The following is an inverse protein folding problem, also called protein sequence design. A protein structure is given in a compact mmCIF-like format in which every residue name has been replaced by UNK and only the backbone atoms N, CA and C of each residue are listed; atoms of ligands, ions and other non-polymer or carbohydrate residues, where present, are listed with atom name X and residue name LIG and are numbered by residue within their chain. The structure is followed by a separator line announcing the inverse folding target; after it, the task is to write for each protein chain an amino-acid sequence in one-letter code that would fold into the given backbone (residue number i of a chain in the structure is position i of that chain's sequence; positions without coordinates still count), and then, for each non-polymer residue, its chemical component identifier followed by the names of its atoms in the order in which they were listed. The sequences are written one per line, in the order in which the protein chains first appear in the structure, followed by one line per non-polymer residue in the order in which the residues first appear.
data_IF_446613693259
#
_entry.id   IF_446613693259
#
_cell.length_a   1.000
_cell.length_b   1.000
_cell.length_c   1.000
_cell.angle_alpha   90.00
_cell.angle_beta   90.00
_cell.angle_gamma   90.00
#
_symmetry.space_group_name_H-M   'P 1'
#
loop_
_entity.id
_entity.type
_entity.pdbx_description
1 polymer ?
#
# COMPACT_ATOMS: atom_id res chain seq x y z
N UNK A 1 11.37 14.13 21.23
CA UNK A 1 12.17 13.78 19.86
C UNK A 1 13.03 12.83 20.20
N UNK A 2 13.73 12.35 19.40
CA UNK A 2 14.99 11.22 19.36
C UNK A 2 15.36 12.01 18.25
N UNK A 3 17.20 11.87 18.65
CA UNK A 3 17.95 12.68 17.64
C UNK A 3 18.70 11.27 17.16
N UNK A 4 18.45 11.38 15.82
CA UNK A 4 19.50 10.36 14.94
C UNK A 4 20.41 10.90 13.90
N UNK A 5 21.95 10.46 13.80
CA UNK A 5 23.05 11.20 13.04
C UNK A 5 22.99 10.24 11.98
N UNK A 6 23.17 10.27 11.04
CA UNK A 6 23.35 10.09 9.60
C UNK A 6 24.69 10.40 9.29
N UNK A 7 25.40 9.44 8.57
CA UNK A 7 26.60 10.00 8.15
C UNK A 7 26.23 9.66 6.34
N UNK A 8 26.07 10.35 5.27
CA UNK A 8 26.24 10.36 3.96
C UNK A 8 27.64 10.58 3.75
N UNK A 9 27.81 9.86 2.21
CA UNK A 9 29.25 10.45 1.60
C UNK A 9 28.77 12.07 1.18
N UNK A 10 30.06 12.52 0.36
CA UNK A 10 29.95 13.93 0.14
C UNK A 10 28.87 14.34 -1.16
N UNK A 11 28.31 13.24 -1.75
CA UNK A 11 27.18 13.32 -3.03
C UNK A 11 26.00 12.74 -2.47
N UNK A 12 26.27 12.46 -1.99
CA UNK A 12 24.66 12.14 -1.13
C UNK A 12 24.22 13.50 -0.67
N UNK A 13 25.07 14.31 0.47
CA UNK A 13 25.09 15.51 1.27
C UNK A 13 24.84 16.49 0.43
N UNK A 14 25.68 16.72 -0.94
CA UNK A 14 25.37 17.85 -1.75
C UNK A 14 23.95 17.77 -2.52
N UNK A 15 23.57 16.25 -2.66
CA UNK A 15 21.96 16.46 -3.40
C UNK A 15 21.10 16.51 -2.62
N UNK A 16 21.31 15.83 -1.08
CA UNK A 16 20.24 16.58 0.00
C UNK A 16 20.31 17.99 0.54
N UNK A 17 21.26 18.63 0.53
CA UNK A 17 21.27 19.86 0.08
C UNK A 17 20.91 20.97 -1.24
N UNK A 18 21.24 20.52 -1.90
CA UNK A 18 20.05 21.09 -3.40
C UNK A 18 18.85 20.53 -3.10
N UNK A 19 18.29 19.43 -3.17
CA UNK A 19 17.19 19.07 -2.63
C UNK A 19 16.69 20.07 -1.04
N UNK A 20 17.33 20.52 -0.01
CA UNK A 20 16.54 21.10 0.76
C UNK A 20 16.23 22.46 0.56
N UNK A 21 17.16 23.31 -0.14
CA UNK A 21 16.94 24.62 -0.72
C UNK A 21 15.98 24.79 -1.74
N UNK A 22 15.92 23.69 -2.36
CA UNK A 22 15.08 23.55 -3.59
C UNK A 22 13.33 23.67 -3.60
N UNK A 23 13.58 22.61 -2.67
CA UNK A 23 12.18 21.98 -2.15
C UNK A 23 11.47 22.83 -0.62
N UNK A 24 12.39 22.59 0.02
CA UNK A 24 12.18 22.74 1.44
C UNK A 24 12.82 24.03 1.91
N UNK A 25 13.17 25.04 1.31
CA UNK A 25 13.60 26.15 2.10
C UNK A 25 14.97 25.88 3.10
N UNK A 26 15.48 25.32 2.54
CA UNK A 26 17.07 24.81 3.49
C UNK A 26 16.86 23.67 4.31
N UNK A 27 15.43 23.21 4.75
CA UNK A 27 15.30 22.63 5.57
C UNK A 27 15.82 21.07 5.53
N UNK A 28 16.97 20.62 5.72
CA UNK A 28 17.28 19.21 5.98
C UNK A 28 16.57 18.81 6.73
N UNK A 29 16.11 18.39 7.40
CA UNK A 29 15.47 17.85 8.56
C UNK A 29 13.98 17.09 7.91
N UNK A 30 12.92 18.57 7.35
CA UNK A 30 12.04 17.94 6.65
C UNK A 30 12.25 17.32 5.37
N UNK A 31 13.77 17.17 4.39
CA UNK A 31 13.76 17.04 2.85
C UNK A 31 14.36 15.53 3.48
N UNK A 32 15.04 14.98 4.76
CA UNK A 32 15.46 13.57 4.81
C UNK A 32 13.74 12.91 5.58
N UNK A 33 13.01 13.88 5.84
CA UNK A 33 11.70 12.89 6.34
C UNK A 33 10.59 13.18 5.40
N UNK A 34 10.52 14.10 4.51
CA UNK A 34 9.66 13.66 2.83
C UNK A 34 10.46 12.05 2.44
N UNK A 35 11.48 12.47 2.40
CA UNK A 35 12.70 10.86 1.33
C UNK A 35 12.21 9.83 2.08
N UNK A 36 12.16 9.88 3.50
CA UNK A 36 11.92 8.75 3.82
C UNK A 36 10.58 8.07 3.83
N UNK A 37 9.14 9.65 4.09
CA UNK A 37 8.03 8.90 3.75
C UNK A 37 7.69 8.83 2.18
N UNK A 38 7.94 9.43 1.54
CA UNK A 38 8.34 8.68 0.03
C UNK A 38 8.33 7.49 0.03
N UNK A 39 10.18 7.19 0.14
CA UNK A 39 10.28 5.62 0.24
C UNK A 39 9.47 4.34 1.09
N UNK A 40 8.93 5.04 2.02
CA UNK A 40 7.92 4.26 2.56
C UNK A 40 6.54 4.72 1.92
N UNK A 41 6.22 5.02 1.05
CA UNK A 41 5.04 5.02 0.40
C UNK A 41 5.25 4.53 -0.93
N UNK A 42 6.79 4.68 -1.60
CA UNK A 42 7.13 3.98 -3.01
C UNK A 42 7.98 2.35 -2.79
N UNK A 43 8.14 2.18 -1.59
CA UNK A 43 9.22 0.83 -1.32
C UNK A 43 7.43 -0.10 -0.69
N UNK A 44 7.01 -0.46 -2.14
CA UNK A 44 5.70 -1.44 -1.85
C UNK A 44 5.72 -2.40 -0.55
N UNK A 45 4.88 -2.13 0.48
CA UNK A 45 4.51 -3.08 1.25
C UNK A 45 5.17 -4.32 1.17
N UNK A 46 5.60 -4.75 2.51
CA UNK A 46 6.19 -6.19 2.60
C UNK A 46 5.09 -7.11 2.56
N UNK A 47 4.27 -7.49 1.27
CA UNK A 47 3.29 -7.90 1.56
C UNK A 47 2.33 -7.94 -0.03
N UNK A 48 1.58 -8.29 -0.15
CA UNK A 48 0.05 -8.06 -1.65
C UNK A 48 0.26 -7.16 -1.81
N UNK A 49 -0.12 -6.23 -3.09
CA UNK A 49 -0.95 -4.79 -2.85
C UNK A 49 -2.26 -5.18 -4.03
N UNK A 50 -3.55 -5.15 -3.87
CA UNK A 50 -5.01 -4.73 -4.28
C UNK A 50 -4.13 -4.12 -5.82
N UNK A 51 -4.72 -5.04 -6.73
CA UNK A 51 -4.40 -4.21 -7.79
C UNK A 51 -5.30 -3.93 -8.57
N UNK A 52 -6.56 -4.44 -7.96
CA UNK A 52 -8.10 -4.43 -9.04
C UNK A 52 -8.64 -5.40 -8.43
N UNK A 53 -10.09 -5.53 -8.87
CA UNK A 53 -11.18 -6.46 -8.31
C UNK A 53 -11.15 -7.25 -9.82
N UNK A 54 -11.59 -8.59 -9.44
CA UNK A 54 -12.57 -9.07 -10.32
C UNK A 54 -14.31 -9.44 -9.63
N UNK A 55 -15.02 -9.74 -10.75
CA UNK A 55 -16.52 -9.74 -10.05
C UNK A 55 -16.56 -11.19 -9.66
N UNK A 56 -17.73 -12.01 -8.68
CA UNK A 56 -17.52 -13.27 -8.85
C UNK A 56 -18.91 -13.30 -8.15
N UNK A 57 -19.76 -14.59 -8.62
CA UNK A 57 -20.81 -14.76 -8.31
C UNK A 57 -20.53 -15.87 -7.35
N UNK A 58 -21.41 -15.69 -5.87
CA UNK A 58 -20.94 -16.50 -4.92
C UNK A 58 -21.90 -18.19 -5.21
N UNK A 59 -21.22 -19.13 -4.93
CA UNK A 59 -21.59 -20.63 -4.74
C UNK A 59 -22.13 -20.50 -3.46
N UNK A 60 -22.17 -20.29 -2.50
CA UNK A 60 -22.30 -20.60 -1.28
C UNK A 60 -22.23 -18.67 -0.22
N UNK A 61 -23.10 -19.01 1.01
CA UNK A 61 -23.16 -17.93 1.49
C UNK A 61 -21.59 -17.54 2.09
N UNK A 62 -21.21 -16.12 2.18
CA UNK A 62 -19.83 -15.55 2.16
C UNK A 62 -19.93 -14.19 3.18
N UNK A 63 -18.82 -14.04 4.28
CA UNK A 63 -19.13 -12.27 4.50
C UNK A 63 -17.87 -12.00 3.68
N UNK A 64 -18.32 -10.27 3.57
CA UNK A 64 -17.32 -9.54 3.12
C UNK A 64 -16.34 -9.13 3.90
N UNK A 65 -15.05 -9.07 3.42
CA UNK A 65 -13.68 -9.01 4.40
C UNK A 65 -13.25 -7.49 4.85
N UNK A 66 -13.83 -6.78 4.70
CA UNK A 66 -13.28 -5.31 4.76
C UNK A 66 -14.81 -5.17 5.96
N UNK A 67 -16.63 -5.31 6.01
CA UNK A 67 -16.94 -4.98 6.74
C UNK A 67 -17.77 -6.11 7.64
N UNK A 68 -17.10 -7.32 7.58
CA UNK A 68 -18.43 -8.75 7.71
C UNK A 68 -19.63 -8.97 7.54
N UNK A 69 -20.12 -7.98 6.65
CA UNK A 69 -21.35 -7.91 6.10
C UNK A 69 -22.04 -9.02 5.31
N UNK A 70 -22.71 -10.12 5.48
CA UNK A 70 -23.18 -11.41 4.84
C UNK A 70 -23.73 -10.96 3.37
N UNK A 71 -23.51 -11.49 2.78
CA UNK A 71 -23.55 -11.95 1.03
C UNK A 71 -24.16 -13.59 1.19
N UNK A 72 -25.00 -13.71 0.15
CA UNK A 72 -25.78 -14.85 -0.20
C UNK A 72 -25.74 -15.55 -1.33
N UNK A 73 -25.86 -16.96 -0.93
CA UNK A 73 -25.46 -17.42 -3.01
C UNK A 73 -26.03 -16.92 -3.65
N UNK A 74 -26.03 -16.63 -5.21
CA UNK A 74 -25.94 -15.66 -6.49
C UNK A 74 -26.04 -14.31 -6.33
N UNK A 75 -25.41 -13.95 -4.88
CA UNK A 75 -25.29 -12.20 -5.30
C UNK A 75 -23.53 -12.10 -5.97
N UNK A 76 -23.66 -10.74 -6.27
CA UNK A 76 -22.48 -10.63 -6.77
C UNK A 76 -21.24 -9.60 -5.77
N UNK A 77 -19.94 -10.30 -5.60
CA UNK A 77 -19.31 -9.88 -4.94
C UNK A 77 -18.10 -9.54 -5.64
N UNK A 78 -16.85 -8.92 -5.30
CA UNK A 78 -15.82 -8.79 -5.58
C UNK A 78 -14.27 -9.06 -4.96
N UNK A 79 -13.74 -9.97 -5.82
CA UNK A 79 -12.44 -11.01 -5.41
C UNK A 79 -11.31 -9.75 -6.15
N UNK A 80 -10.33 -9.45 -5.04
CA UNK A 80 -9.56 -8.81 -5.00
C UNK A 80 -8.15 -9.30 -5.81
N UNK A 81 -7.88 -8.74 -6.73
CA UNK A 81 -6.34 -9.33 -7.90
C UNK A 81 -4.98 -8.83 -6.83
N UNK A 82 -4.09 -9.60 -6.30
CA UNK A 82 -3.40 -9.41 -6.02
C UNK A 82 -1.82 -9.13 -6.71
N UNK A 83 -1.16 -7.56 -6.73
CA UNK A 83 0.00 -7.35 -7.15
C UNK A 83 0.99 -8.25 -6.15
N UNK A 84 2.48 -8.93 -6.73
CA UNK A 84 3.41 -9.26 -6.41
C UNK A 84 4.08 -8.20 -5.56
N UNK A 85 4.10 -8.34 -4.48
CA UNK A 85 5.52 -7.47 -3.32
C UNK A 85 6.91 -8.01 -3.94
N UNK A 86 7.58 -6.85 -3.19
CA UNK A 86 9.00 -7.00 -3.51
C UNK A 86 9.86 -8.07 -2.42
N UNK A 87 8.85 -8.60 -1.29
CA UNK A 87 9.63 -9.48 -0.41
C UNK A 87 9.69 -10.83 -0.74
N UNK A 88 10.94 -11.19 0.10
CA UNK A 88 11.36 -12.61 -0.22
C UNK A 88 10.23 -13.59 0.52
N UNK A 89 10.17 -14.62 -0.43
CA UNK A 89 8.58 -15.21 0.21
C UNK A 89 7.31 -14.81 0.09
N UNK A 90 6.81 -13.95 -0.67
CA UNK A 90 5.61 -13.20 -0.97
C UNK A 90 4.51 -14.55 -1.01
N UNK A 91 4.72 -15.54 -1.62
CA UNK A 91 3.73 -16.75 -2.57
C UNK A 91 3.31 -17.11 -1.29
N UNK A 92 4.04 -17.45 -0.25
CA UNK A 92 3.68 -18.19 0.65
C UNK A 92 2.79 -17.00 1.74
N UNK A 93 2.61 -16.07 2.04
CA UNK A 93 1.96 -14.91 2.83
C UNK A 93 0.54 -14.21 1.67
N UNK A 94 0.66 -15.17 0.87
CA UNK A 94 -0.77 -15.00 0.20
C UNK A 94 -2.02 -15.52 0.50
N UNK A 95 -2.82 -14.99 0.83
CA UNK A 95 -4.21 -15.16 1.42
C UNK A 95 -4.59 -16.59 1.15
N UNK A 96 -4.57 -17.39 2.12
CA UNK A 96 -5.04 -19.22 2.07
C UNK A 96 -6.54 -19.15 1.51
N UNK A 97 -7.75 -18.10 2.86
CA UNK A 97 -8.67 -18.08 2.60
C UNK A 97 -9.55 -17.52 1.31
N UNK A 98 -10.67 -17.27 0.92
CA UNK A 98 -11.33 -16.69 -0.12
C UNK A 98 -11.54 -15.33 0.82
N UNK A 99 -10.74 -14.31 -0.31
CA UNK A 99 -11.35 -12.95 0.14
C UNK A 99 -11.85 -12.49 -0.47
N UNK A 100 -13.68 -11.77 -0.02
CA UNK A 100 -14.46 -11.14 -0.92
C UNK A 100 -14.40 -9.80 -0.27
N UNK A 101 -15.12 -9.31 -0.99
CA UNK A 101 -15.09 -7.59 -0.68
C UNK A 101 -16.85 -7.16 -1.83
N UNK A 102 -17.70 -6.39 -0.85
CA UNK A 102 -18.68 -5.99 -1.06
C UNK A 102 -18.70 -4.65 -1.93
N UNK A 103 -19.52 -4.17 -3.08
CA UNK A 103 -19.77 -3.47 -3.93
C UNK A 103 -19.31 -2.25 -3.10
N UNK A 104 -19.77 -2.00 -2.01
CA UNK A 104 -19.59 -0.75 -0.82
C UNK A 104 -18.07 -0.51 -0.98
N UNK A 105 -17.61 -1.77 -0.34
CA UNK A 105 -15.93 -1.66 0.23
C UNK A 105 -15.11 -1.22 -0.77
N UNK A 106 -15.08 -1.83 -2.04
CA UNK A 106 -14.51 -1.77 -3.17
C UNK A 106 -14.64 0.03 -3.66
N UNK A 107 -15.70 0.24 -3.77
CA UNK A 107 -15.81 1.21 -3.78
C UNK A 107 -15.02 2.48 -3.49
N UNK A 108 -15.44 2.40 -1.89
CA UNK A 108 -15.21 3.33 -0.80
C UNK A 108 -13.22 2.80 -0.62
N UNK A 109 -12.67 1.99 -0.70
CA UNK A 109 -11.14 1.29 -1.21
C UNK A 109 -10.63 1.86 -2.35
N UNK A 110 -11.43 1.76 -3.36
CA UNK A 110 -10.69 2.09 -4.64
C UNK A 110 -10.38 3.66 -4.83
N UNK A 111 -10.52 4.47 -3.27
CA UNK A 111 -9.70 5.84 -4.49
C UNK A 111 -8.42 6.02 -3.27
N UNK A 112 -7.27 5.42 -4.29
CA UNK A 112 -6.37 6.03 -4.87
C UNK A 112 -6.07 6.01 -5.78
N UNK A 113 -4.97 6.94 -6.45
CA UNK A 113 -4.49 7.01 -8.01
C UNK A 113 -5.48 7.67 -8.95
N UNK A 114 -6.22 8.94 -9.01
CA UNK A 114 -6.12 9.54 -10.31
C UNK A 114 -4.88 10.48 -10.44
#
# INVERSE_FOLDING_TARGET
MQRLNFTFDASTAELLETLANTYYGGNKSQTVRAALESLAAHTRHMGWVIAGYTTVVLDRPEACHTCGGRHRKGELVYRPVFERGSGAAALEALPRQPWFECPRCVEAGSVTHA
#
